data_IF_291830940442
#
_entry.id   IF_291830940442
#
_cell.length_a   1.000
_cell.length_b   1.000
_cell.length_c   1.000
_cell.angle_alpha   90.00
_cell.angle_beta   90.00
_cell.angle_gamma   90.00
#
_symmetry.space_group_name_H-M   'P 1'
#
loop_
_entity.id
_entity.type
_entity.pdbx_description
1 polymer ?
#
# COMPACT_ATOMS: atom_id res chain seq x y z
N UNK A 1 -7.68 1.54 -29.19
CA UNK A 1 -6.60 0.80 -27.91
C UNK A 1 -5.92 2.16 -27.71
N UNK A 2 -5.70 2.87 -26.95
CA UNK A 2 -4.62 4.10 -26.22
C UNK A 2 -3.76 3.07 -25.62
N UNK A 3 -2.57 3.27 -26.07
CA UNK A 3 -1.15 2.98 -24.93
C UNK A 3 -1.53 3.14 -24.14
N UNK A 4 -1.16 2.09 -23.19
CA UNK A 4 -1.22 2.72 -21.44
C UNK A 4 -0.29 3.83 -21.62
N UNK A 5 -0.82 4.81 -20.91
CA UNK A 5 -0.32 6.09 -20.59
C UNK A 5 1.11 6.00 -19.99
N UNK A 6 2.32 6.47 -20.63
CA UNK A 6 3.82 6.82 -20.22
C UNK A 6 4.11 6.85 -18.57
N UNK A 7 3.26 6.63 -17.91
CA UNK A 7 3.62 6.42 -16.95
C UNK A 7 4.65 5.53 -16.44
N UNK A 8 6.13 5.63 -16.94
CA UNK A 8 7.00 4.87 -16.59
C UNK A 8 7.54 4.66 -15.16
N UNK A 9 7.72 2.98 -15.53
CA UNK A 9 7.46 2.58 -13.98
C UNK A 9 8.65 2.86 -13.21
N UNK A 10 8.45 3.10 -11.78
CA UNK A 10 9.86 2.77 -11.31
C UNK A 10 10.30 0.85 -10.51
N UNK A 11 11.23 0.86 -11.65
CA UNK A 11 12.12 -0.38 -11.41
C UNK A 11 13.08 -0.77 -10.51
N UNK A 12 12.81 -1.62 -9.81
CA UNK A 12 13.61 -2.15 -8.31
C UNK A 12 14.60 -3.48 -8.46
N UNK A 13 16.20 -3.90 -8.42
CA UNK A 13 16.14 -4.52 -10.06
C UNK A 13 17.37 -5.22 -8.44
N UNK A 14 17.05 -6.40 -8.06
CA UNK A 14 18.97 -6.81 -7.31
C UNK A 14 19.28 -7.64 -8.29
N UNK A 15 20.75 -8.00 -8.59
CA UNK A 15 21.33 -8.98 -9.50
C UNK A 15 22.96 -8.07 -9.48
N UNK A 16 23.86 -8.59 -10.20
CA UNK A 16 25.44 -7.91 -9.92
C UNK A 16 25.29 -7.32 -11.02
N UNK A 17 26.43 -6.67 -11.06
CA UNK A 17 25.82 -5.04 -12.63
C UNK A 17 26.07 -5.60 -14.08
N UNK A 18 26.82 -6.64 -14.41
CA UNK A 18 26.85 -6.89 -15.62
C UNK A 18 25.80 -7.16 -16.00
N UNK A 19 25.20 -8.57 -15.03
CA UNK A 19 24.22 -9.10 -15.70
C UNK A 19 22.64 -7.85 -15.85
N UNK A 20 22.37 -6.61 -14.62
CA UNK A 20 21.79 -5.39 -15.12
C UNK A 20 22.06 -4.39 -16.36
N UNK A 21 23.36 -4.67 -16.76
CA UNK A 21 23.74 -3.82 -17.44
C UNK A 21 23.13 -4.18 -18.68
N UNK A 22 23.43 -5.84 -18.72
CA UNK A 22 22.84 -6.76 -20.09
C UNK A 22 21.26 -6.58 -20.14
N UNK A 23 20.19 -6.49 -19.54
CA UNK A 23 19.12 -6.25 -19.16
C UNK A 23 18.35 -5.24 -19.13
N UNK A 24 19.41 -4.23 -19.44
CA UNK A 24 18.98 -2.39 -18.67
C UNK A 24 17.77 -1.64 -20.10
N UNK A 25 18.64 -2.20 -21.19
CA UNK A 25 17.30 -1.79 -22.77
C UNK A 25 16.18 -2.37 -22.71
N UNK A 26 16.02 -3.77 -21.86
CA UNK A 26 14.73 -4.46 -22.05
C UNK A 26 13.81 -3.88 -21.01
N UNK A 27 14.41 -3.12 -20.04
CA UNK A 27 13.55 -2.77 -18.40
C UNK A 27 13.44 -1.42 -19.21
N UNK A 28 14.37 -0.61 -19.88
CA UNK A 28 13.80 0.89 -20.38
C UNK A 28 12.65 1.07 -21.07
N UNK A 29 12.38 0.19 -21.41
CA UNK A 29 10.97 0.01 -22.64
C UNK A 29 9.81 0.02 -21.61
N UNK A 30 10.01 -0.36 -20.16
CA UNK A 30 8.62 -0.06 -19.61
C UNK A 30 8.72 0.49 -17.82
N UNK A 31 9.91 0.66 -17.69
CA UNK A 31 10.54 1.45 -16.93
C UNK A 31 11.06 2.84 -17.09
N UNK A 32 11.04 4.06 -15.89
CA UNK A 32 11.19 5.40 -16.01
C UNK A 32 12.47 5.20 -15.14
N UNK A 33 12.43 4.75 -13.84
CA UNK A 33 13.67 4.78 -12.70
C UNK A 33 13.55 3.26 -12.58
N UNK A 34 15.01 3.40 -13.02
CA UNK A 34 15.61 2.07 -12.50
C UNK A 34 16.76 2.12 -11.79
N UNK A 35 16.18 1.66 -10.51
CA UNK A 35 17.37 1.61 -9.18
C UNK A 35 17.98 -0.26 -9.35
N UNK A 36 19.24 -0.26 -9.15
CA UNK A 36 19.90 -1.15 -8.79
C UNK A 36 20.14 -1.14 -7.10
N UNK A 37 19.70 -1.99 -6.20
CA UNK A 37 19.41 -2.34 -5.13
C UNK A 37 20.56 -3.66 -4.66
N UNK A 38 21.15 -3.80 -5.33
CA UNK A 38 22.45 -4.38 -4.62
C UNK A 38 22.30 -6.22 -5.25
N UNK A 39 22.82 -7.00 -4.62
CA UNK A 39 22.68 -8.10 -4.78
C UNK A 39 21.37 -8.81 -5.11
N UNK A 40 21.02 -9.74 -5.38
CA UNK A 40 20.50 -11.00 -5.87
C UNK A 40 18.95 -11.07 -4.82
N UNK A 41 17.64 -10.29 -4.77
CA UNK A 41 16.74 -10.60 -3.71
C UNK A 41 16.17 -9.69 -3.12
N UNK A 42 17.64 -8.68 -3.36
CA UNK A 42 17.53 -6.64 -2.50
C UNK A 42 16.47 -6.41 -3.30
N UNK A 43 15.77 -6.24 -4.76
CA UNK A 43 15.52 -5.32 -5.37
C UNK A 43 13.55 -5.71 -5.03
N UNK A 44 13.45 -7.40 -4.47
CA UNK A 44 12.53 -7.63 -3.66
C UNK A 44 12.26 -7.41 -2.08
N UNK A 45 13.01 -7.01 -1.61
CA UNK A 45 13.34 -6.99 -0.01
C UNK A 45 12.53 -5.22 -0.06
N UNK A 46 13.49 -4.70 -1.04
CA UNK A 46 12.50 -3.16 -0.84
C UNK A 46 11.45 -2.49 -1.75
N UNK A 47 11.08 -3.58 -2.17
CA UNK A 47 9.33 -3.71 -2.77
C UNK A 47 8.72 -4.10 -1.88
N UNK A 48 8.99 -5.26 -1.23
CA UNK A 48 8.44 -5.66 0.49
C UNK A 48 7.91 -4.43 1.44
N UNK A 49 9.14 -4.17 1.75
CA UNK A 49 9.14 -2.59 2.60
C UNK A 49 7.98 -1.70 2.28
N UNK A 50 8.48 -1.56 0.51
CA UNK A 50 7.71 -0.14 0.53
C UNK A 50 6.01 -0.80 0.55
N UNK A 51 5.70 -1.93 -0.11
CA UNK A 51 4.23 -2.10 0.30
C UNK A 51 3.95 -2.56 1.71
N UNK A 52 4.67 -2.70 2.48
CA UNK A 52 4.47 -2.83 4.08
C UNK A 52 4.22 -1.34 4.11
N UNK A 53 4.68 -0.14 4.49
CA UNK A 53 4.73 0.80 4.28
C UNK A 53 3.62 1.37 3.76
N UNK A 54 3.31 1.31 2.68
CA UNK A 54 1.38 1.52 2.00
C UNK A 54 0.40 0.84 2.51
N UNK A 55 0.82 -0.64 3.19
CA UNK A 55 0.06 -1.27 3.88
C UNK A 55 -0.45 -0.37 5.05
N UNK A 56 0.18 0.06 5.96
CA UNK A 56 0.77 0.97 7.36
C UNK A 56 -0.51 1.92 6.89
N UNK A 57 0.00 2.46 6.07
CA UNK A 57 -0.55 3.69 5.64
C UNK A 57 -2.07 4.05 5.35
N UNK A 58 -1.96 3.14 4.76
CA UNK A 58 -4.10 2.37 4.64
C UNK A 58 -4.70 2.10 5.51
N UNK A 59 -4.13 1.47 6.47
CA UNK A 59 -4.73 0.95 7.68
C UNK A 59 -5.15 2.20 8.65
N UNK A 60 -3.68 2.93 9.01
CA UNK A 60 -3.67 4.04 9.41
C UNK A 60 -4.60 5.11 9.28
N UNK A 61 -4.65 5.14 7.97
CA UNK A 61 -5.31 6.05 7.75
C UNK A 61 -7.01 5.58 7.64
N UNK A 62 -7.30 4.78 7.45
CA UNK A 62 -8.77 4.57 7.99
C UNK A 62 -9.10 4.39 9.40
N UNK A 63 -7.83 3.94 10.18
CA UNK A 63 -8.53 4.10 11.94
C UNK A 63 -8.76 5.21 11.92
N UNK A 64 -7.73 6.49 11.76
CA UNK A 64 -7.94 7.58 12.00
C UNK A 64 -9.35 8.24 11.51
N UNK A 65 -9.81 7.80 10.41
CA UNK A 65 -10.68 8.53 9.53
C UNK A 65 -11.92 7.79 10.58
N UNK A 66 -11.97 6.48 10.34
CA UNK A 66 -13.16 5.78 11.22
C UNK A 66 -13.37 6.77 12.92
N UNK A 67 -12.23 6.98 13.48
CA UNK A 67 -12.37 8.09 14.51
C UNK A 67 -12.55 9.19 14.50
N UNK A 68 -12.75 9.92 13.50
CA UNK A 68 -12.89 11.03 13.14
C UNK A 68 -14.36 11.35 13.08
N UNK A 69 -15.14 10.14 11.76
CA UNK A 69 -16.21 10.19 11.66
C UNK A 69 -16.75 9.99 12.89
N UNK A 70 -16.72 9.34 14.03
CA UNK A 70 -17.28 8.85 14.86
C UNK A 70 -17.41 10.09 16.19
N UNK A 71 -16.36 10.86 15.88
CA UNK A 71 -16.35 12.40 16.33
C UNK A 71 -16.96 13.72 15.87
N UNK A 72 -17.77 13.00 14.82
CA UNK A 72 -18.63 14.12 14.06
C UNK A 72 -17.97 14.69 12.96
N UNK A 73 -16.74 14.56 12.32
CA UNK A 73 -15.40 14.91 11.63
C UNK A 73 -16.11 14.07 10.25
N UNK A 74 -16.51 14.89 9.15
CA UNK A 74 -16.49 14.56 7.85
C UNK A 74 -15.19 14.04 7.06
N UNK A 75 -15.42 13.00 6.68
CA UNK A 75 -13.72 12.16 5.62
C UNK A 75 -13.12 13.64 5.24
N UNK A 76 -13.86 14.23 4.30
CA UNK A 76 -13.40 15.28 3.54
C UNK A 76 -12.52 16.17 3.91
N UNK A 77 -13.41 17.14 4.95
CA UNK A 77 -12.52 17.87 6.01
C UNK A 77 -11.44 17.08 6.85
N UNK A 78 -11.68 16.58 6.89
CA UNK A 78 -10.39 15.58 7.60
C UNK A 78 -9.65 15.06 6.58
N UNK A 79 -9.61 14.27 5.30
CA UNK A 79 -8.49 14.77 4.32
C UNK A 79 -7.90 16.04 3.51
N UNK A 80 -8.66 16.73 3.77
CA UNK A 80 -8.03 18.12 3.70
C UNK A 80 -7.05 18.66 4.48
N UNK A 81 -7.27 18.77 5.48
CA UNK A 81 -6.37 19.17 6.64
C UNK A 81 -4.97 17.93 6.69
N UNK A 82 -5.10 16.48 6.63
CA UNK A 82 -4.24 15.71 6.71
C UNK A 82 -2.93 15.49 5.54
N UNK A 83 -3.74 15.95 3.83
CA UNK A 83 -2.94 16.30 2.70
C UNK A 83 -2.30 17.67 3.11
N UNK A 84 -2.68 18.55 3.55
CA UNK A 84 -2.08 19.75 3.96
C UNK A 84 -0.81 20.31 4.91
N UNK A 85 -1.42 18.82 5.80
CA UNK A 85 -0.20 18.61 6.76
C UNK A 85 0.92 17.41 7.27
N UNK A 86 1.75 17.17 8.45
CA UNK A 86 2.83 16.17 8.27
C UNK A 86 2.24 14.69 8.45
N UNK A 87 0.94 14.57 8.32
CA UNK A 87 0.44 13.21 7.99
C UNK A 87 0.23 12.41 6.85
N UNK A 88 0.17 13.13 5.75
CA UNK A 88 -0.17 13.03 4.83
C UNK A 88 0.76 11.63 4.25
N UNK A 89 0.42 10.56 3.37
CA UNK A 89 0.48 9.68 2.77
C UNK A 89 0.04 9.61 1.22
N UNK A 90 0.61 8.50 0.36
CA UNK A 90 -0.23 8.34 -0.44
C UNK A 90 -1.18 7.32 -0.57
N UNK A 91 -1.37 6.91 0.77
CA UNK A 91 -2.97 6.42 0.70
C UNK A 91 -4.40 7.47 1.34
N UNK A 92 -3.64 8.79 2.10
CA UNK A 92 -4.68 9.23 2.07
C UNK A 92 -4.94 10.73 1.27
N UNK A 93 -3.52 10.61 -0.38
CA UNK A 93 -3.94 11.90 -0.62
C UNK A 93 -4.17 11.33 -2.16
N UNK A 94 -4.12 10.12 -2.68
CA UNK A 94 -4.23 9.10 -4.02
C UNK A 94 -4.96 7.99 -3.95
N UNK A 95 -5.50 7.51 -2.69
CA UNK A 95 -6.26 5.99 -2.91
C UNK A 95 -7.56 6.53 -1.95
N UNK A 96 -7.51 7.26 -0.48
CA UNK A 96 -8.64 7.51 -0.07
C UNK A 96 -9.57 8.54 -0.53
N UNK A 97 -9.52 9.39 -0.97
CA UNK A 97 -10.42 10.20 -1.64
C UNK A 97 -11.28 9.32 -2.57
N UNK A 98 -10.35 9.01 -3.57
CA UNK A 98 -11.18 8.53 -4.55
C UNK A 98 -11.59 7.01 -5.22
N UNK A 99 -11.54 6.63 -3.83
CA UNK A 99 -11.86 5.47 -3.55
C UNK A 99 -12.63 4.44 -2.30
N UNK A 100 -12.42 4.88 -1.29
CA UNK A 100 -12.76 4.70 -0.05
C UNK A 100 -14.10 6.01 0.36
N UNK A 101 -13.62 7.08 -0.19
CA UNK A 101 -14.69 8.49 0.47
C UNK A 101 -15.98 8.33 -0.84
N UNK A 102 -15.57 7.93 -2.05
CA UNK A 102 -16.58 7.26 -3.05
C UNK A 102 -17.43 6.10 -3.37
N UNK A 103 -16.60 5.94 -2.73
CA UNK A 103 -17.17 3.65 -2.11
C UNK A 103 -16.83 3.54 -4.25
N UNK A 104 -16.29 3.58 -4.44
CA UNK A 104 -15.85 3.31 -5.90
C UNK A 104 -15.11 2.02 -6.15
N UNK A 105 -13.86 1.64 -4.93
CA UNK A 105 -13.28 0.79 -4.29
C UNK A 105 -12.79 -0.10 -6.28
N UNK A 106 -12.09 0.55 -7.40
CA UNK A 106 -11.87 0.26 -8.44
C UNK A 106 -10.43 -0.97 -8.33
N UNK A 107 -10.93 -2.42 -8.61
CA UNK A 107 -9.71 -3.41 -8.55
C UNK A 107 -8.65 -3.36 -9.57
N UNK A 108 -7.39 -2.72 -8.77
CA UNK A 108 -6.35 -1.97 -9.73
C UNK A 108 -5.10 -2.82 -8.77
N UNK A 109 -5.23 -3.37 -7.87
CA UNK A 109 -4.13 -4.32 -7.30
C UNK A 109 -4.49 -4.98 -6.15
N UNK A 110 -4.29 -6.94 -6.21
CA UNK A 110 -5.04 -7.25 -5.10
C UNK A 110 -4.53 -7.51 -3.83
N UNK A 111 -5.61 -7.63 -3.06
CA UNK A 111 -5.29 -7.41 -1.65
C UNK A 111 -4.22 -8.66 -1.13
N UNK A 112 -4.31 -9.76 -1.88
CA UNK A 112 -3.54 -10.53 -1.72
C UNK A 112 -2.24 -11.00 -1.72
N UNK A 113 -1.94 -9.92 -3.21
CA UNK A 113 -0.78 -9.30 -3.23
C UNK A 113 -0.15 -8.62 -2.70
N UNK A 114 -1.05 -7.76 -1.73
CA UNK A 114 -0.19 -6.70 -0.66
C UNK A 114 -0.37 -7.29 0.45
N UNK A 115 -0.90 -8.58 0.90
CA UNK A 115 -0.99 -9.29 1.90
C UNK A 115 0.21 -10.32 2.29
N UNK A 116 0.59 -10.38 0.80
CA UNK A 116 2.08 -11.29 0.85
C UNK A 116 2.99 -10.32 0.80
N UNK A 117 2.73 -9.59 -0.27
CA UNK A 117 4.35 -8.55 0.58
C UNK A 117 4.46 -7.54 1.39
N UNK A 118 3.98 -7.76 2.47
CA UNK A 118 3.48 -7.49 3.90
C UNK A 118 3.94 -8.78 4.69
N UNK A 119 4.08 -9.73 4.53
CA UNK A 119 4.11 -11.04 4.76
C UNK A 119 5.96 -10.87 4.83
N UNK A 120 6.29 -10.55 3.41
CA UNK A 120 7.77 -10.79 2.97
C UNK A 120 8.44 -9.95 3.79
N UNK A 121 7.92 -8.24 4.11
CA UNK A 121 8.48 -7.20 4.75
C UNK A 121 8.76 -7.68 6.29
N UNK A 122 7.89 -8.34 6.83
CA UNK A 122 7.92 -8.90 8.13
C UNK A 122 8.71 -10.28 8.77
N UNK A 123 8.70 -10.83 7.35
CA UNK A 123 9.87 -11.94 7.60
C UNK A 123 10.67 -11.18 7.83
N UNK A 124 11.37 -10.37 6.50
CA UNK A 124 12.79 -9.86 6.74
C UNK A 124 13.13 -9.08 7.54
N UNK A 125 12.38 -8.62 8.46
CA UNK A 125 12.79 -8.03 9.79
C UNK A 125 12.75 -9.09 10.68
N UNK A 126 12.36 -9.87 10.65
CA UNK A 126 12.55 -11.31 11.51
C UNK A 126 13.95 -12.07 11.31
N UNK A 127 14.30 -12.18 10.19
CA UNK A 127 15.68 -12.74 9.78
C UNK A 127 16.78 -11.79 10.30
N UNK A 128 16.41 -10.78 10.11
CA UNK A 128 17.75 -10.19 10.25
C UNK A 128 17.20 -8.91 11.48
N UNK A 129 17.03 -9.96 12.53
CA UNK A 129 16.49 -10.10 14.03
C UNK A 129 16.50 -8.10 14.60
N UNK A 130 15.40 -7.70 13.60
CA UNK A 130 15.01 -6.49 13.94
C UNK A 130 13.81 -5.84 14.62
N UNK A 131 13.59 -5.65 15.84
CA UNK A 131 12.57 -5.94 17.08
C UNK A 131 11.53 -4.44 15.95
N UNK A 132 10.52 -4.99 15.06
CA UNK A 132 9.63 -3.99 13.97
C UNK A 132 8.29 -4.08 14.36
N UNK A 133 7.57 -3.86 15.32
CA UNK A 133 6.41 -4.40 15.68
C UNK A 133 4.73 -4.01 14.81
N UNK A 134 5.57 -2.65 14.17
CA UNK A 134 4.38 -2.00 13.38
C UNK A 134 4.00 -2.63 12.35
N UNK A 135 5.50 -3.75 11.57
CA UNK A 135 5.64 -4.70 10.00
C UNK A 135 4.51 -5.63 10.88
N UNK A 136 4.97 -6.26 12.10
CA UNK A 136 4.57 -7.88 12.39
C UNK A 136 2.67 -7.05 12.70
N UNK A 137 2.50 -6.90 13.45
CA UNK A 137 0.85 -6.62 13.26
C UNK A 137 0.02 -5.62 12.08
N UNK A 138 1.36 -4.93 11.10
CA UNK A 138 0.48 -4.73 9.88
C UNK A 138 0.06 -5.91 9.04
N UNK A 139 1.01 -7.16 9.08
CA UNK A 139 1.24 -8.63 8.49
C UNK A 139 -0.14 -9.07 8.95
N UNK A 140 -0.43 -8.94 10.12
CA UNK A 140 -1.60 -10.09 10.85
C UNK A 140 -3.20 -9.26 10.43
N UNK A 141 -3.08 -8.12 9.90
CA UNK A 141 -3.93 -7.30 10.07
C UNK A 141 -4.37 -7.46 8.67
N UNK A 142 -3.55 -7.40 7.60
CA UNK A 142 -3.42 -7.77 6.16
C UNK A 142 -4.15 -8.84 6.29
N UNK A 143 -3.28 -10.01 6.78
CA UNK A 143 -4.00 -11.49 6.67
C UNK A 143 -5.41 -11.50 6.85
N UNK A 144 -6.02 -10.95 8.17
CA UNK A 144 -6.91 -10.67 8.68
C UNK A 144 -8.02 -10.23 7.11
N UNK A 145 -7.36 -9.22 6.99
CA UNK A 145 -8.30 -8.37 5.87
C UNK A 145 -8.62 -8.89 4.89
N UNK A 146 -7.09 -10.05 3.93
CA UNK A 146 -7.75 -10.71 3.27
C UNK A 146 -8.37 -12.17 3.67
N UNK A 147 -8.38 -12.84 4.60
CA UNK A 147 -9.08 -13.34 5.31
C UNK A 147 -10.78 -13.21 4.42
N UNK A 148 -10.75 -12.85 5.51
CA UNK A 148 -12.12 -11.87 5.28
C UNK A 148 -13.06 -11.27 3.83
N UNK A 149 -12.31 -10.42 3.00
CA UNK A 149 -12.61 -10.24 2.14
C UNK A 149 -12.60 -10.91 0.66
N UNK A 150 -11.32 -12.31 0.74
CA UNK A 150 -10.91 -12.62 -0.07
C UNK A 150 -9.90 -12.93 -1.50
N UNK A 151 -9.80 -13.44 -2.10
CA UNK A 151 -8.82 -12.96 -3.34
C UNK A 151 -9.00 -12.22 -4.15
N UNK A 152 -9.66 -11.67 -4.60
CA UNK A 152 -10.40 -11.06 -5.52
C UNK A 152 -10.43 -9.50 -5.37
N UNK A 153 -10.67 -8.87 -3.53
CA UNK A 153 -10.68 -7.66 -3.11
C UNK A 153 -9.53 -6.81 -3.63
N UNK A 154 -10.01 -5.33 -3.73
CA UNK A 154 -8.68 -4.41 -3.89
C UNK A 154 -8.17 -4.26 -2.40
N UNK A 155 -6.76 -4.03 -3.01
CA UNK A 155 -5.74 -3.62 -1.58
C UNK A 155 -6.59 -2.79 -0.59
N UNK A 156 -7.04 -1.47 -1.10
CA UNK A 156 -7.81 -0.54 -0.89
C UNK A 156 -9.05 -1.17 -0.04
N UNK A 157 -9.49 -2.28 -0.53
CA UNK A 157 -10.64 -2.43 0.39
C UNK A 157 -10.60 -3.31 1.63
N UNK A 158 -9.33 -3.30 2.08
CA UNK A 158 -8.81 -3.44 3.52
C UNK A 158 -9.13 -2.47 4.16
N UNK A 159 -9.85 -1.13 4.21
CA UNK A 159 -10.17 0.06 5.10
C UNK A 159 -11.86 0.05 5.38
N UNK A 160 -12.47 -1.22 4.42
CA UNK A 160 -13.86 -1.53 5.04
C UNK A 160 -13.88 -2.67 6.23
N UNK A 161 -12.54 -3.36 6.73
CA UNK A 161 -12.83 -4.11 7.63
C UNK A 161 -12.26 -3.01 8.61
N UNK A 162 -11.59 -2.02 8.63
CA UNK A 162 -11.33 -1.18 9.61
C UNK A 162 -13.07 -0.49 9.94
N UNK A 163 -13.46 0.03 8.92
CA UNK A 163 -15.00 0.11 9.07
C UNK A 163 -15.67 -0.39 9.88
N UNK A 164 -15.79 -1.68 9.40
CA UNK A 164 -16.52 -3.01 10.22
C UNK A 164 -16.14 -2.72 11.96
N UNK A 165 -15.13 -2.83 12.24
CA UNK A 165 -14.28 -3.19 13.57
C UNK A 165 -14.61 -2.04 14.23
N UNK A 166 -14.52 -0.84 13.39
CA UNK A 166 -14.21 0.45 14.37
C UNK A 166 -16.42 1.01 13.77
N UNK A 167 -17.06 0.68 13.32
CA UNK A 167 -18.33 0.55 13.62
C UNK A 167 -19.05 2.15 13.01
N UNK A 168 -18.01 2.57 12.15
CA UNK A 168 -18.37 3.45 11.32
C UNK A 168 -17.84 3.45 9.79
N UNK A 169 -18.35 4.16 8.54
CA UNK A 169 -18.44 3.76 7.53
C UNK A 169 -18.06 5.20 7.32
N UNK A 170 -16.26 5.23 6.32
CA UNK A 170 -15.76 6.49 5.75
C UNK A 170 -16.73 7.20 4.76
N UNK A 171 -16.79 8.41 4.97
CA UNK A 171 -17.59 9.63 4.26
C UNK A 171 -19.46 8.89 4.04
N UNK A 172 -19.94 7.71 5.10
CA UNK A 172 -20.90 7.68 5.31
C UNK A 172 -22.20 8.91 5.88
N UNK A 173 -23.05 8.89 5.35
CA UNK A 173 -23.79 10.13 5.49
C UNK A 173 -24.20 9.52 7.28
N UNK A 174 -23.95 10.60 8.06
CA UNK A 174 -24.86 10.53 9.59
C UNK A 174 -26.51 10.88 9.13
#
# INVERSE_FOLDING_TARGET
>A
TTPPDTGALTVMIGGDDATLEQVRPVIACFGKKIVHCGAVGTGDALKAVNNALLAMHIWGTAEGLVALEKAGVKAEIALDVINTSSGRSNASMNLFPDRVVTRAFPRTFRLALLDKDVGIAADLAREQKITAPLLQLTSELFRLAHTELGEEADHVEAAQVVERLGGAIIGGRA
#
